data_IF_416451987170
#
_entry.id   IF_416451987170
#
_cell.length_a   1.000
_cell.length_b   1.000
_cell.length_c   1.000
_cell.angle_alpha   90.00
_cell.angle_beta   90.00
_cell.angle_gamma   90.00
#
_symmetry.space_group_name_H-M   'P 1'
#
loop_
_entity.id
_entity.type
_entity.pdbx_description
1 polymer ?
#
# COMPACT_ATOMS: atom_id res chain seq x y z
N UNK A 1 22.27 -16.76 13.09
CA UNK A 1 21.65 -16.07 11.82
C UNK A 1 22.67 -15.27 11.17
N UNK A 2 22.69 -15.08 10.17
CA UNK A 2 23.59 -14.23 9.01
C UNK A 2 22.67 -12.68 9.37
N UNK A 3 23.64 -11.57 9.94
CA UNK A 3 22.81 -10.09 10.07
C UNK A 3 22.64 -9.65 8.53
N UNK A 4 21.39 -9.03 7.84
CA UNK A 4 21.19 -8.68 6.96
C UNK A 4 21.51 -6.98 7.28
N UNK A 5 22.64 -7.18 5.89
CA UNK A 5 23.90 -6.18 5.68
C UNK A 5 22.80 -4.89 5.08
N UNK A 6 21.40 -5.44 4.30
CA UNK A 6 20.42 -4.70 3.48
C UNK A 6 19.94 -4.15 4.24
N UNK A 7 19.51 -4.42 6.30
CA UNK A 7 18.95 -3.64 7.23
C UNK A 7 18.60 -1.88 6.87
N UNK A 8 20.31 -1.55 7.15
CA UNK A 8 20.11 -0.22 7.18
C UNK A 8 19.08 0.91 5.94
N UNK A 9 18.90 0.26 5.22
CA UNK A 9 18.16 0.85 3.82
C UNK A 9 16.76 1.07 4.35
N UNK A 10 16.25 0.38 5.34
CA UNK A 10 14.66 0.61 5.99
C UNK A 10 15.00 1.36 7.05
N UNK A 11 16.32 1.73 7.97
CA UNK A 11 16.50 2.73 9.05
C UNK A 11 15.44 4.36 8.76
N UNK A 12 14.61 4.08 9.85
CA UNK A 12 13.34 5.26 9.84
C UNK A 12 12.23 4.03 8.95
N UNK A 13 12.23 3.55 8.35
CA UNK A 13 10.63 2.51 7.50
C UNK A 13 9.61 2.71 8.96
N UNK A 14 9.27 3.84 9.00
CA UNK A 14 8.02 4.06 10.28
C UNK A 14 7.54 5.42 10.14
N UNK A 15 6.22 6.12 10.99
CA UNK A 15 5.60 4.60 11.77
C UNK A 15 4.69 3.50 10.11
N UNK A 16 4.51 2.25 10.28
CA UNK A 16 4.07 1.57 9.60
C UNK A 16 2.87 0.97 10.36
N UNK A 17 1.75 0.64 9.69
CA UNK A 17 0.19 0.26 10.07
C UNK A 17 0.46 -0.43 9.09
N UNK A 18 -0.04 -1.77 10.00
CA UNK A 18 -0.25 -3.74 8.54
C UNK A 18 -1.30 -3.69 9.39
N UNK A 19 -2.20 -4.31 8.34
CA UNK A 19 -3.85 -4.73 8.49
C UNK A 19 -3.29 -6.31 8.00
N UNK A 20 -4.14 -6.62 9.29
CA UNK A 20 -4.32 -8.43 9.05
C UNK A 20 -5.35 -9.20 9.68
N UNK A 21 -5.97 -9.67 9.11
CA UNK A 21 -6.83 -10.70 9.13
C UNK A 21 -6.60 -11.07 10.60
N UNK A 22 -7.99 -11.27 12.21
CA UNK A 22 -7.36 -12.18 13.14
C UNK A 22 -7.63 -13.66 13.21
N UNK A 23 -8.36 -14.04 11.55
CA UNK A 23 -7.97 -15.14 11.49
C UNK A 23 -7.31 -16.03 10.49
N UNK A 24 -6.19 -15.09 10.17
CA UNK A 24 -4.80 -15.45 9.24
C UNK A 24 -4.04 -15.27 10.22
N UNK A 25 -3.53 -15.92 11.67
CA UNK A 25 -2.08 -15.70 12.44
C UNK A 25 -1.03 -15.83 11.23
N UNK A 26 -1.04 -16.60 10.62
CA UNK A 26 0.39 -17.52 9.93
C UNK A 26 0.81 -16.49 9.12
N UNK A 27 0.10 -15.47 8.60
CA UNK A 27 -0.02 -14.29 7.52
C UNK A 27 1.25 -13.05 8.52
N UNK A 28 0.22 -12.84 9.85
CA UNK A 28 1.25 -12.00 10.97
C UNK A 28 2.22 -12.76 11.25
N UNK A 29 2.22 -13.97 11.47
CA UNK A 29 3.87 -14.45 12.03
C UNK A 29 5.16 -14.36 10.61
N UNK A 30 4.31 -14.20 9.69
CA UNK A 30 5.60 -14.62 8.06
C UNK A 30 6.00 -12.85 7.67
N UNK A 31 4.93 -12.00 8.05
CA UNK A 31 5.11 -10.13 8.26
C UNK A 31 6.19 -10.36 9.66
N UNK A 32 6.11 -10.50 10.79
CA UNK A 32 6.77 -10.18 12.02
C UNK A 32 8.34 -11.09 11.38
N UNK A 33 8.74 -11.95 10.99
CA UNK A 33 10.01 -12.80 10.52
C UNK A 33 10.55 -11.59 9.19
N UNK A 34 9.73 -11.13 8.72
CA UNK A 34 10.44 -10.21 7.50
C UNK A 34 10.99 -8.65 8.09
N UNK A 35 9.95 -8.07 9.08
CA UNK A 35 10.03 -6.94 10.38
C UNK A 35 11.47 -7.19 11.21
N UNK A 36 11.66 -8.61 11.96
CA UNK A 36 12.98 -8.53 12.13
C UNK A 36 14.25 -9.11 11.95
N UNK A 37 13.78 -9.42 10.01
CA UNK A 37 14.89 -9.41 9.13
C UNK A 37 15.83 -8.16 8.62
N UNK A 38 14.73 -7.62 8.64
CA UNK A 38 14.73 -6.23 8.24
C UNK A 38 15.18 -4.99 9.51
N UNK A 39 14.75 -5.39 10.47
CA UNK A 39 14.99 -4.59 11.49
C UNK A 39 13.84 -3.37 11.53
N UNK A 40 12.91 -3.48 11.20
CA UNK A 40 11.97 -2.44 11.19
C UNK A 40 11.06 -2.65 12.49
N UNK A 41 10.92 -1.71 13.41
CA UNK A 41 10.70 -1.80 14.84
C UNK A 41 9.48 -0.94 15.03
N UNK A 42 9.06 0.17 14.25
CA UNK A 42 7.93 1.13 14.29
C UNK A 42 7.44 0.67 13.41
N UNK A 43 6.38 -0.12 14.20
CA UNK A 43 5.30 -0.68 13.37
C UNK A 43 4.38 -1.18 14.62
N UNK A 44 2.66 -1.16 13.69
CA UNK A 44 1.42 -1.41 14.62
C UNK A 44 0.77 -2.31 13.75
N UNK A 45 0.31 -3.28 14.37
CA UNK A 45 -0.47 -4.17 13.50
C UNK A 45 -1.55 -3.48 13.97
N UNK A 46 -2.69 -3.71 13.04
CA UNK A 46 -4.54 -3.27 12.80
C UNK A 46 -4.72 -4.39 12.58
N UNK A 47 -6.31 -4.98 13.46
CA UNK A 47 -6.97 -6.25 13.17
C UNK A 47 -7.75 -5.58 12.26
N UNK A 48 -8.01 -6.25 10.91
CA UNK A 48 -8.75 -5.77 10.09
C UNK A 48 -10.55 -5.93 9.85
N UNK A 49 -11.16 -5.66 9.43
CA UNK A 49 -12.35 -5.80 9.06
C UNK A 49 -12.59 -7.31 8.06
N UNK A 50 -12.92 -8.19 8.42
CA UNK A 50 -13.32 -9.48 7.34
C UNK A 50 -14.66 -9.04 6.72
N UNK A 51 -15.11 -8.71 6.04
CA UNK A 51 -16.12 -7.63 5.29
C UNK A 51 -17.31 -9.36 5.10
N UNK A 52 -16.98 -10.33 4.93
CA UNK A 52 -17.66 -11.64 4.99
C UNK A 52 -18.06 -12.27 6.50
N UNK A 53 -17.74 -12.01 7.29
CA UNK A 53 -18.15 -12.41 8.28
C UNK A 53 -18.58 -11.37 9.30
N UNK A 54 -17.94 -10.07 9.39
CA UNK A 54 -18.24 -9.01 9.84
C UNK A 54 -19.81 -8.37 10.06
N UNK A 55 -20.48 -7.95 10.93
CA UNK A 55 -21.48 -7.10 10.45
C UNK A 55 -21.33 -6.00 10.17
N UNK A 56 -21.09 -5.60 8.46
CA UNK A 56 -21.34 -4.56 7.96
C UNK A 56 -22.16 -3.34 7.98
N UNK A 57 -22.97 -3.55 8.99
CA UNK A 57 -24.11 -2.62 9.58
C UNK A 57 -23.41 -1.75 10.36
N UNK A 58 -22.57 -2.29 11.53
CA UNK A 58 -22.13 -1.92 12.41
C UNK A 58 -20.38 -0.80 11.80
N UNK A 59 -19.80 -1.28 10.76
CA UNK A 59 -18.79 -0.32 10.23
C UNK A 59 -19.02 0.45 9.41
N UNK A 60 -20.29 0.44 8.49
CA UNK A 60 -20.82 1.31 7.88
C UNK A 60 -21.81 2.33 8.16
N UNK A 61 -21.49 3.30 7.64
CA UNK A 61 -22.51 4.73 7.25
C UNK A 61 -23.54 4.71 6.16
N UNK A 62 -24.65 4.73 6.06
CA UNK A 62 -25.06 4.85 4.92
C UNK A 62 -25.17 2.92 4.02
N UNK A 63 -25.15 3.76 2.58
CA UNK A 63 -25.09 2.42 2.08
C UNK A 63 -23.96 2.73 1.13
N UNK A 64 -23.53 1.52 0.32
CA UNK A 64 -21.72 1.29 -0.27
C UNK A 64 -23.36 1.23 -1.79
N UNK A 65 -21.87 1.04 -3.01
CA UNK A 65 -22.22 0.53 -4.30
C UNK A 65 -22.54 -0.81 -4.07
N UNK A 66 -23.53 -1.57 -5.11
CA UNK A 66 -24.11 -2.95 -4.71
C UNK A 66 -22.39 -3.18 -5.56
N UNK A 67 -22.38 -3.29 -6.83
CA UNK A 67 -21.01 -3.47 -7.48
C UNK A 67 -19.69 -3.85 -6.28
N UNK A 68 -19.64 -3.25 -5.18
CA UNK A 68 -18.32 -3.94 -4.28
C UNK A 68 -19.01 -4.77 -3.46
N UNK A 69 -17.97 -6.03 -3.37
CA UNK A 69 -18.11 -7.00 -2.37
C UNK A 69 -17.50 -7.09 -1.31
N UNK A 70 -18.55 -7.77 -0.05
CA UNK A 70 -18.48 -7.41 1.02
C UNK A 70 -16.74 -7.64 1.34
N UNK A 71 -15.86 -8.47 1.00
CA UNK A 71 -14.44 -8.63 1.27
C UNK A 71 -14.05 -7.07 0.47
N UNK A 72 -14.35 -6.13 -0.43
CA UNK A 72 -13.85 -5.24 -0.68
C UNK A 72 -14.00 -3.94 -0.03
N UNK A 73 -15.57 -4.37 0.85
CA UNK A 73 -16.13 -3.43 2.00
C UNK A 73 -15.12 -3.40 3.24
N UNK A 74 -14.56 -4.88 3.47
CA UNK A 74 -13.78 -5.31 4.44
C UNK A 74 -12.31 -4.51 4.47
N UNK A 75 -11.83 -4.51 3.10
CA UNK A 75 -10.28 -4.15 2.78
C UNK A 75 -10.42 -2.60 3.19
N UNK A 76 -11.48 -1.96 2.31
CA UNK A 76 -10.72 -0.31 2.35
C UNK A 76 -11.61 0.39 3.94
N UNK A 77 -12.60 -0.59 4.33
CA UNK A 77 -12.81 0.08 6.03
C UNK A 77 -11.20 -0.05 6.79
N UNK A 78 -10.99 -1.60 6.50
CA UNK A 78 -9.46 -1.95 7.24
C UNK A 78 -8.42 -0.83 6.87
N UNK A 79 -8.35 -0.63 6.00
CA UNK A 79 -6.99 0.78 5.78
C UNK A 79 -7.71 2.13 6.01
N UNK A 80 -8.73 2.64 5.70
CA UNK A 80 -9.46 3.71 6.58
C UNK A 80 -9.67 3.70 8.43
N UNK A 81 -9.86 2.48 8.80
CA UNK A 81 -9.26 2.27 9.74
C UNK A 81 -7.79 2.51 10.50
N UNK A 82 -7.34 1.78 10.00
CA UNK A 82 -5.78 1.72 9.78
C UNK A 82 -5.15 3.60 9.58
N UNK A 83 -5.46 4.10 9.36
CA UNK A 83 -5.20 5.83 8.65
C UNK A 83 -5.90 6.66 9.77
N UNK A 84 -6.99 6.15 10.31
CA UNK A 84 -7.59 6.69 11.31
C UNK A 84 -7.43 7.13 12.32
N UNK A 85 -6.34 5.81 12.78
CA UNK A 85 -5.75 5.13 13.85
C UNK A 85 -4.45 6.01 14.32
N UNK A 86 -3.83 6.66 12.81
CA UNK A 86 -2.67 6.47 12.49
C UNK A 86 -2.86 8.86 13.36
N UNK A 87 -3.74 8.82 12.49
CA UNK A 87 -4.44 10.25 12.22
C UNK A 87 -4.32 10.60 13.72
N UNK A 88 -5.16 9.73 14.49
CA UNK A 88 -5.52 10.40 15.75
C UNK A 88 -4.55 10.22 17.03
N UNK A 89 -4.07 9.12 16.88
CA UNK A 89 -2.76 8.98 17.56
C UNK A 89 -1.69 8.98 17.37
N UNK A 90 -1.04 10.21 16.83
CA UNK A 90 0.67 10.26 16.32
C UNK A 90 0.17 11.88 15.72
N UNK A 91 1.45 12.71 15.82
CA UNK A 91 1.35 13.92 14.91
C UNK A 91 3.00 13.68 13.86
N UNK A 92 3.02 12.21 13.53
CA UNK A 92 3.94 12.14 12.40
C UNK A 92 3.52 12.91 10.67
N UNK A 93 4.39 13.11 10.24
CA UNK A 93 3.95 14.10 9.15
C UNK A 93 3.53 13.30 8.11
N UNK A 94 3.82 11.96 8.17
CA UNK A 94 3.28 10.59 7.52
C UNK A 94 3.04 9.73 7.75
N UNK A 95 2.26 8.27 7.25
CA UNK A 95 2.42 7.32 8.23
C UNK A 95 2.46 6.13 6.71
N UNK A 96 2.79 5.33 6.87
CA UNK A 96 3.23 3.78 5.74
C UNK A 96 2.11 3.17 6.19
N UNK A 97 1.15 2.60 4.97
CA UNK A 97 -0.11 1.72 5.44
C UNK A 97 0.65 0.65 4.42
N UNK A 98 -0.08 -0.72 5.30
CA UNK A 98 0.55 -1.76 4.42
C UNK A 98 -0.33 -2.95 4.87
N UNK A 99 -0.59 -4.35 3.69
CA UNK A 99 -1.27 -5.38 4.12
C UNK A 99 0.03 -6.40 4.66
N UNK A 100 -0.57 -7.68 5.04
CA UNK A 100 0.05 -8.49 5.69
C UNK A 100 0.81 -9.69 4.51
N UNK A 101 0.69 -9.30 2.98
CA UNK A 101 1.11 -9.92 2.07
C UNK A 101 2.63 -9.26 1.55
N UNK A 102 2.80 -8.36 1.47
CA UNK A 102 3.93 -7.02 1.41
C UNK A 102 5.11 -7.50 1.48
N UNK A 103 5.83 -8.02 0.56
CA UNK A 103 6.78 -8.79 0.19
C UNK A 103 8.29 -7.91 0.43
N UNK A 104 9.15 -7.27 1.42
CA UNK A 104 10.28 -6.98 1.31
C UNK A 104 11.63 -7.01 0.67
N UNK A 105 11.68 -8.53 -0.32
CA UNK A 105 12.55 -8.90 -1.07
C UNK A 105 13.20 -8.24 -1.72
N UNK A 106 12.80 -7.15 -2.84
CA UNK A 106 13.12 -6.00 -3.43
C UNK A 106 14.08 -5.36 -2.93
N UNK A 107 13.85 -4.98 -1.10
CA UNK A 107 14.82 -3.51 -0.28
C UNK A 107 16.65 -3.90 -1.08
N UNK A 108 16.51 -5.44 -0.96
CA UNK A 108 18.16 -5.59 -0.82
C UNK A 108 19.04 -5.19 -2.40
N UNK A 109 18.11 -4.96 -2.93
CA UNK A 109 18.28 -4.49 -4.92
C UNK A 109 18.26 -2.93 -4.65
N UNK A 110 17.95 -2.20 -4.03
CA UNK A 110 17.48 -0.94 -3.87
C UNK A 110 18.82 -0.12 -3.84
N UNK A 111 18.90 0.50 -4.70
CA UNK A 111 20.18 1.93 -4.84
C UNK A 111 19.97 2.58 -3.76
N UNK A 112 19.08 3.17 -3.03
CA UNK A 112 19.29 3.99 -1.77
C UNK A 112 18.64 3.58 -0.67
N UNK A 113 18.36 4.37 0.05
CA UNK A 113 17.92 3.85 1.54
C UNK A 113 16.47 4.25 1.21
N UNK A 114 15.19 4.33 2.61
CA UNK A 114 14.22 4.70 2.95
C UNK A 114 14.40 6.50 2.69
N UNK A 115 15.34 6.51 3.14
CA UNK A 115 15.41 8.29 3.62
C UNK A 115 15.81 8.89 2.29
N UNK A 116 16.59 8.39 1.49
CA UNK A 116 16.82 8.94 0.45
C UNK A 116 16.26 9.14 -0.67
N UNK A 117 14.73 7.71 -0.33
CA UNK A 117 13.92 7.81 -1.58
C UNK A 117 12.94 8.89 -0.57
N UNK A 118 12.33 9.09 0.26
CA UNK A 118 11.69 9.91 0.50
C UNK A 118 11.93 11.68 0.78
N UNK A 119 13.40 11.88 0.59
CA UNK A 119 13.82 13.05 0.53
C UNK A 119 14.01 13.38 -1.36
N UNK A 120 13.31 12.62 -1.99
CA UNK A 120 13.63 12.77 -3.48
C UNK A 120 12.22 12.93 -4.06
N UNK A 121 11.13 12.10 -3.47
CA UNK A 121 9.94 12.45 -3.91
C UNK A 121 9.07 13.64 -4.72
N UNK A 122 8.16 13.92 -5.56
CA UNK A 122 7.86 15.34 -5.31
C UNK A 122 7.37 15.47 -4.52
N UNK A 123 7.66 17.25 -4.35
CA UNK A 123 7.14 17.96 -3.28
C UNK A 123 5.75 17.83 -3.18
N UNK A 124 4.68 17.99 -4.04
CA UNK A 124 3.48 18.04 -3.72
C UNK A 124 2.56 16.54 -4.02
N UNK A 125 3.06 15.84 -3.48
CA UNK A 125 2.68 14.26 -3.05
C UNK A 125 1.73 14.44 -2.20
N UNK A 126 0.27 13.57 -2.34
CA UNK A 126 -0.34 13.42 -1.28
C UNK A 126 -0.43 11.94 -0.94
N UNK A 127 -0.33 10.62 -1.61
CA UNK A 127 -0.28 9.41 -1.67
C UNK A 127 0.90 9.47 -2.53
N UNK A 128 1.59 8.36 -1.79
CA UNK A 128 2.81 7.31 -2.97
C UNK A 128 2.56 5.59 -2.50
N UNK A 129 1.99 5.23 -3.89
CA UNK A 129 1.86 4.07 -4.10
C UNK A 129 3.34 3.32 -4.50
N UNK A 130 3.92 2.49 -3.08
CA UNK A 130 4.44 2.11 -3.37
C UNK A 130 4.87 0.11 -3.46
N UNK A 131 3.78 -0.73 -3.87
CA UNK A 131 3.57 -1.63 -4.41
C UNK A 131 2.62 -2.03 -5.26
N UNK A 132 2.99 -2.32 -6.74
CA UNK A 132 1.85 -2.42 -7.34
C UNK A 132 1.55 -3.44 -8.31
N UNK A 133 0.38 -3.32 -8.66
CA UNK A 133 0.36 -5.06 -9.30
C UNK A 133 -0.25 -4.11 -11.06
N UNK A 134 0.61 -4.44 -11.96
CA UNK A 134 0.54 -4.23 -13.22
C UNK A 134 1.05 -5.05 -14.27
N UNK A 135 0.08 -5.98 -14.89
CA UNK A 135 0.68 -6.75 -15.72
C UNK A 135 0.69 -6.19 -16.96
N UNK A 136 0.46 -5.45 -17.35
CA UNK A 136 0.62 -5.04 -18.61
C UNK A 136 1.64 -3.88 -18.81
N UNK A 137 2.51 -3.11 -17.63
CA UNK A 137 3.46 -2.22 -17.85
C UNK A 137 3.83 -2.40 -16.82
N UNK A 138 5.53 -2.38 -17.06
CA UNK A 138 6.36 -1.96 -15.49
C UNK A 138 7.58 -0.50 -15.88
N UNK A 139 6.41 0.06 -14.32
CA UNK A 139 7.59 1.35 -14.86
C UNK A 139 8.28 1.54 -13.71
N UNK A 140 9.47 1.23 -13.37
CA UNK A 140 10.41 1.37 -12.59
C UNK A 140 10.76 2.60 -11.58
N UNK A 141 10.73 3.56 -12.42
CA UNK A 141 10.83 5.03 -11.48
C UNK A 141 9.77 5.43 -11.13
N UNK A 142 9.71 6.48 -10.59
CA UNK A 142 8.15 7.35 -9.75
C UNK A 142 7.70 8.05 -11.32
N UNK A 143 6.15 7.82 -10.53
CA UNK A 143 5.83 8.58 -11.97
C UNK A 143 4.13 8.41 -11.27
N UNK A 144 3.27 9.74 -12.03
CA UNK A 144 1.96 9.99 -11.65
C UNK A 144 1.31 8.60 -11.74
N UNK A 145 0.49 8.41 -10.71
CA UNK A 145 -0.26 7.07 -10.86
C UNK A 145 -0.92 6.96 -12.16
N UNK A 146 -0.78 5.31 -12.50
CA UNK A 146 -1.90 5.13 -13.67
C UNK A 146 -3.15 4.24 -13.57
N UNK A 147 -4.21 4.52 -14.30
CA UNK A 147 -5.61 3.86 -13.77
C UNK A 147 -5.50 2.19 -13.31
N UNK A 148 -4.34 1.76 -14.38
CA UNK A 148 -3.98 0.27 -13.96
C UNK A 148 -2.84 0.20 -13.24
N UNK A 149 -2.29 0.96 -12.09
CA UNK A 149 -1.51 0.99 -11.02
C UNK A 149 -2.21 0.01 -10.02
N UNK A 150 -2.66 -1.48 -9.75
CA UNK A 150 -3.21 -1.89 -8.51
C UNK A 150 -2.74 -2.13 -7.35
N UNK A 151 -3.31 -2.35 -6.66
CA UNK A 151 -2.89 -3.06 -4.95
C UNK A 151 -2.74 -1.70 -4.19
N UNK A 152 -3.21 -2.04 -2.86
CA UNK A 152 -3.16 -1.20 -1.60
C UNK A 152 -2.06 -2.36 -0.73
N UNK A 153 -1.18 -3.12 -0.98
CA UNK A 153 -0.38 -3.85 -0.28
C UNK A 153 0.65 -2.53 0.43
N UNK A 154 1.03 -1.60 -0.16
CA UNK A 154 1.50 -0.66 0.57
C UNK A 154 1.71 0.91 0.12
N UNK A 155 1.38 1.72 0.58
CA UNK A 155 1.48 3.29 0.16
C UNK A 155 1.90 3.55 0.99
N UNK A 156 1.95 4.93 1.46
CA UNK A 156 2.28 6.23 2.10
C UNK A 156 1.51 7.53 1.88
N UNK A 157 0.50 7.70 2.84
CA UNK A 157 -0.12 8.88 2.95
C UNK A 157 0.73 9.99 3.79
N UNK A 158 0.90 11.77 3.44
CA UNK A 158 0.81 12.82 3.91
C UNK A 158 -0.08 12.69 5.08
N UNK A 159 0.07 13.67 5.98
CA UNK A 159 -0.50 14.51 6.89
C UNK A 159 -2.90 14.84 6.17
N UNK A 160 -2.00 15.81 5.86
CA UNK A 160 -3.09 16.89 4.90
C UNK A 160 -4.07 15.65 4.31
N UNK A 161 -3.47 14.83 3.50
CA UNK A 161 -4.10 13.76 2.71
C UNK A 161 -5.22 12.72 3.59
N UNK A 162 -4.35 12.54 4.87
CA UNK A 162 -5.09 11.70 5.58
C UNK A 162 -6.47 12.20 6.19
N UNK A 163 -6.11 13.58 6.32
CA UNK A 163 -7.23 14.62 6.85
C UNK A 163 -8.48 14.44 5.92
N UNK A 164 -8.34 14.71 5.00
CA UNK A 164 -9.08 14.63 3.71
C UNK A 164 -9.71 13.39 3.56
N UNK A 165 -9.12 12.48 3.48
CA UNK A 165 -9.86 11.09 3.42
C UNK A 165 -11.06 10.80 4.80
N UNK A 166 -10.36 11.07 5.86
CA UNK A 166 -11.40 11.44 6.77
C UNK A 166 -12.34 12.00 6.64
N UNK A 167 -12.53 13.09 6.69
CA UNK A 167 -13.32 14.44 6.25
C UNK A 167 -14.61 13.64 5.09
N UNK A 168 -14.17 12.80 4.08
CA UNK A 168 -14.48 12.38 3.24
C UNK A 168 -15.48 10.88 3.88
N UNK A 169 -14.74 10.27 4.86
CA UNK A 169 -14.85 8.92 4.71
C UNK A 169 -14.82 8.26 6.28
N UNK A 170 -15.17 9.37 7.06
CA UNK A 170 -15.07 8.95 8.64
C UNK A 170 -16.48 9.70 9.16
N UNK A 171 -17.33 8.81 10.18
CA UNK A 171 -18.09 9.12 10.80
C UNK A 171 -18.41 8.69 11.92
N UNK A 172 -17.98 9.64 12.94
CA UNK A 172 -17.54 8.88 13.97
C UNK A 172 -16.50 7.65 14.03
N UNK A 173 -17.08 6.92 14.33
CA UNK A 173 -16.12 5.15 14.54
C UNK A 173 -17.08 4.26 13.11
N UNK A 174 -17.85 4.98 12.26
CA UNK A 174 -17.89 3.87 11.08
C UNK A 174 -17.99 4.63 10.01
N UNK A 175 -17.55 4.23 8.51
CA UNK A 175 -17.30 4.70 7.70
C UNK A 175 -18.28 4.87 6.06
N UNK A 176 -18.41 6.00 5.54
CA UNK A 176 -18.76 6.10 4.40
C UNK A 176 -18.55 5.87 3.09
N UNK A 177 -18.87 4.80 2.31
CA UNK A 177 -17.96 4.62 1.21
C UNK A 177 -18.71 5.06 -0.12
N UNK A 178 -19.79 5.40 0.10
CA UNK A 178 -20.74 5.97 -1.00
C UNK A 178 -21.01 7.39 -0.40
N UNK A 179 -19.65 8.29 -1.53
CA UNK A 179 -19.83 9.79 -1.61
C UNK A 179 -20.13 10.41 -2.45
N UNK A 180 -21.26 9.35 -3.51
CA UNK A 180 -21.66 10.24 -4.63
C UNK A 180 -20.75 10.49 -5.65
N UNK A 181 -19.16 10.34 -5.88
CA UNK A 181 -18.14 10.46 -6.52
C UNK A 181 -17.86 9.29 -7.22
N UNK A 182 -17.36 9.48 -8.62
CA UNK A 182 -17.02 8.25 -9.27
C UNK A 182 -15.07 8.43 -8.71
N UNK A 183 -14.06 7.81 -8.79
CA UNK A 183 -14.49 6.23 -9.09
C UNK A 183 -14.94 5.26 -8.35
N UNK A 184 -15.12 3.99 -7.86
CA UNK A 184 -15.42 3.51 -7.10
C UNK A 184 -15.28 2.88 -6.28
N UNK A 185 -16.07 2.03 -4.90
CA UNK A 185 -15.80 2.89 -3.27
C UNK A 185 -14.63 1.53 -3.29
N UNK A 186 -14.00 0.44 -4.07
CA UNK A 186 -12.76 -0.12 -4.06
C UNK A 186 -11.43 0.29 -3.38
N UNK A 187 -10.78 0.05 -2.71
CA UNK A 187 -9.46 0.51 -2.00
C UNK A 187 -8.61 1.37 -2.53
N UNK A 188 -8.28 0.78 -3.86
CA UNK A 188 -7.31 1.50 -5.08
C UNK A 188 -7.76 2.60 -5.57
N UNK A 189 -9.13 2.75 -5.86
CA UNK A 189 -9.65 3.94 -6.57
C UNK A 189 -9.94 4.68 -5.07
N UNK A 190 -10.72 4.49 -3.91
CA UNK A 190 -10.96 5.27 -2.99
C UNK A 190 -10.15 5.93 -1.93
N UNK A 191 -8.66 5.12 -2.11
CA UNK A 191 -7.29 5.68 -1.86
C UNK A 191 -6.19 6.80 -2.37
N UNK A 192 -6.54 6.06 -3.55
CA UNK A 192 -5.58 6.93 -4.75
C UNK A 192 -6.20 8.37 -5.02
N UNK A 193 -7.13 8.13 -5.32
CA UNK A 193 -7.78 9.23 -6.72
C UNK A 193 -8.22 10.64 -5.95
N UNK A 194 -8.02 10.72 -4.58
CA UNK A 194 -8.57 12.22 -3.96
C UNK A 194 -7.76 12.68 -3.87
N UNK A 195 -6.52 12.73 -4.15
CA UNK A 195 -5.21 13.60 -4.15
C UNK A 195 -4.27 13.21 -5.34
N UNK A 196 -2.99 13.88 -5.05
CA UNK A 196 -2.03 13.48 -6.00
C UNK A 196 -1.05 12.11 -5.67
N UNK A 197 -1.30 11.08 -6.87
CA UNK A 197 -0.84 9.70 -6.14
C UNK A 197 0.23 10.25 -7.03
N UNK A 198 1.75 9.26 -6.46
CA UNK A 198 2.88 8.93 -7.50
C UNK A 198 2.65 7.37 -6.79
N UNK A 199 3.25 6.95 -8.09
CA UNK A 199 3.33 5.36 -7.96
C UNK A 199 4.93 4.64 -8.28
N UNK A 200 5.35 4.12 -7.54
CA UNK A 200 6.97 3.16 -7.78
C UNK A 200 6.93 1.56 -7.20
N UNK A 201 7.09 1.17 -7.54
CA UNK A 201 6.91 -0.59 -7.43
C UNK A 201 8.61 -0.69 -6.55
N UNK A 202 7.98 -0.09 -5.17
CA UNK A 202 9.66 -0.36 -4.61
C UNK A 202 9.41 -2.04 -3.84
N UNK A 203 8.06 -2.31 -2.77
CA UNK A 203 7.79 -3.81 -2.70
C UNK A 203 7.12 -4.67 -3.27
N UNK A 204 7.04 -6.22 -3.48
CA UNK A 204 6.46 -7.03 -3.98
C UNK A 204 5.41 -7.33 -3.14
N UNK A 205 4.61 -8.61 -3.54
CA UNK A 205 3.78 -9.32 -2.52
C UNK A 205 4.02 -10.57 -2.75
N UNK A 206 3.48 -11.23 -1.67
CA UNK A 206 3.91 -12.90 -1.28
C UNK A 206 2.78 -13.57 -2.17
N UNK A 207 2.75 -14.06 -3.05
CA UNK A 207 1.85 -15.17 -3.70
C UNK A 207 1.23 -16.07 -3.28
N UNK A 208 2.18 -16.45 -2.81
CA UNK A 208 1.72 -17.84 -2.13
C UNK A 208 1.25 -18.14 -0.86
N UNK A 209 0.68 -16.57 -0.09
CA UNK A 209 -0.56 -16.28 0.68
C UNK A 209 -1.54 -16.58 0.29
N UNK A 210 -1.70 -16.02 -1.31
CA UNK A 210 -3.05 -16.21 -1.83
C UNK A 210 -3.83 -14.70 -1.55
N UNK A 211 -4.97 -14.35 -2.72
CA UNK A 211 -5.60 -13.14 -2.35
C UNK A 211 -7.47 -13.88 -1.35
N UNK A 212 -7.32 -12.86 -0.60
CA UNK A 212 -8.58 -13.60 0.72
C UNK A 212 -9.99 -12.94 -0.05
N UNK A 213 -9.73 -11.79 -1.16
CA UNK A 213 -10.66 -10.81 -1.81
C UNK A 213 -11.04 -11.37 -3.20
N UNK A 214 -9.63 -11.63 -4.23
CA UNK A 214 -10.09 -11.86 -5.40
C UNK A 214 -9.01 -13.13 -5.42
N UNK A 215 -8.92 -14.82 -5.57
CA UNK A 215 -8.16 -15.37 -5.82
C UNK A 215 -8.17 -15.63 -7.15
N UNK A 216 -9.00 -15.09 -7.75
CA UNK A 216 -8.76 -15.19 -9.42
C UNK A 216 -8.07 -14.65 -10.08
N UNK A 217 -7.71 -13.14 -9.48
CA UNK A 217 -6.41 -12.43 -10.30
C UNK A 217 -5.60 -12.81 -9.77
N UNK A 218 -4.88 -14.03 -8.96
CA UNK A 218 -3.67 -14.45 -8.95
C UNK A 218 -2.91 -14.74 -10.40
N UNK A 219 -3.60 -15.65 -10.77
CA UNK A 219 -3.49 -16.59 -11.86
C UNK A 219 -3.51 -14.75 -13.39
N UNK A 220 -4.82 -14.63 -13.15
CA UNK A 220 -4.91 -13.55 -14.48
C UNK A 220 -3.78 -12.37 -14.44
N UNK A 221 -3.19 -11.96 -13.18
CA UNK A 221 -2.05 -10.65 -13.12
C UNK A 221 -1.47 -10.58 -12.03
N UNK A 222 -1.50 -10.85 -10.64
CA UNK A 222 -0.78 -10.95 -9.73
C UNK A 222 0.90 -11.82 -10.31
N UNK A 223 0.28 -12.86 -10.50
CA UNK A 223 1.69 -13.73 -10.98
C UNK A 223 2.60 -12.93 -11.63
N UNK A 224 1.90 -12.74 -13.02
CA UNK A 224 2.89 -11.82 -14.40
C UNK A 224 3.50 -10.83 -13.81
N UNK A 225 3.02 -9.67 -12.77
CA UNK A 225 3.05 -8.79 -12.71
C UNK A 225 4.60 -9.19 -11.29
N UNK A 226 4.09 -9.63 -10.26
CA UNK A 226 5.20 -10.48 -9.52
C UNK A 226 6.52 -10.74 -10.28
N UNK A 227 6.53 -11.82 -11.17
CA UNK A 227 7.53 -12.37 -11.89
C UNK A 227 8.31 -11.43 -12.84
N UNK A 228 7.76 -10.12 -13.31
CA UNK A 228 7.96 -9.06 -13.95
C UNK A 228 9.23 -8.16 -12.86
N UNK A 229 8.40 -8.01 -11.87
CA UNK A 229 8.77 -7.08 -11.08
C UNK A 229 10.20 -7.99 -10.42
N UNK A 230 9.70 -9.15 -9.96
CA UNK A 230 11.25 -9.82 -8.91
C UNK A 230 12.35 -9.91 -10.30
N UNK A 231 11.89 -10.14 -11.95
CA UNK A 231 13.39 -10.05 -12.70
C UNK A 231 13.71 -8.79 -12.70
N UNK A 232 13.19 -7.56 -13.02
CA UNK A 232 13.27 -6.51 -12.98
C UNK A 232 14.19 -5.72 -11.38
N UNK A 233 14.01 -6.51 -10.42
CA UNK A 233 14.65 -5.69 -9.29
C UNK A 233 15.93 -6.59 -9.41
N UNK A 234 15.85 -8.02 -9.45
CA UNK A 234 17.21 -8.88 -9.80
C UNK A 234 17.58 -8.91 -10.52
N UNK A 235 17.42 -8.78 -11.68
CA UNK A 235 18.42 -8.68 -12.79
C UNK A 235 18.94 -7.47 -13.55
N UNK A 236 18.15 -6.30 -13.73
CA UNK A 236 18.14 -4.83 -14.25
C UNK A 236 18.26 -4.02 -13.47
N UNK A 237 18.06 -3.78 -11.91
CA UNK A 237 18.00 -2.48 -11.49
C UNK A 237 19.13 -2.06 -11.02
N UNK A 238 20.45 -2.54 -11.36
CA UNK A 238 21.71 -2.64 -10.90
C UNK A 238 22.05 -1.37 -12.06
N UNK A 239 21.58 -1.56 -13.40
CA UNK A 239 21.90 -0.81 -14.84
C UNK A 239 20.70 0.58 -14.51
N UNK A 240 20.36 0.66 -14.34
CA UNK A 240 19.29 1.98 -14.02
C UNK A 240 19.84 2.82 -12.86
N UNK A 241 20.47 3.80 -13.17
CA UNK A 241 21.59 5.23 -12.65
C UNK A 241 19.95 5.89 -11.68
N UNK A 242 20.79 6.13 -10.98
CA UNK A 242 19.86 6.44 -9.26
C UNK A 242 18.88 7.69 -9.61
N UNK A 243 19.60 8.63 -10.76
CA UNK A 243 18.77 9.76 -10.87
C UNK A 243 17.24 9.22 -11.64
N UNK A 244 17.41 8.30 -12.42
CA UNK A 244 16.21 7.89 -13.11
C UNK A 244 15.29 6.94 -12.44
N UNK A 245 15.49 6.96 -11.19
CA UNK A 245 14.57 6.41 -9.86
C UNK A 245 13.55 7.55 -10.09
N UNK A 246 13.93 8.79 -10.30
CA UNK A 246 13.19 10.14 -9.67
C UNK A 246 12.84 10.83 -10.88
N UNK A 247 13.34 10.48 -11.94
CA UNK A 247 12.59 11.24 -13.29
C UNK A 247 11.11 10.53 -13.52
N UNK A 248 10.46 11.79 -13.73
CA UNK A 248 9.08 11.43 -13.52
C UNK A 248 8.86 12.81 -14.53
N UNK A 249 7.88 12.36 -15.84
CA UNK A 249 7.43 13.28 -16.89
C UNK A 249 6.20 13.94 -16.53
N UNK A 250 6.49 15.47 -16.48
CA UNK A 250 5.20 16.35 -16.19
C UNK A 250 4.37 16.82 -17.05
N UNK A 251 4.84 16.34 -18.56
CA UNK A 251 4.13 16.29 -19.61
C UNK A 251 2.60 16.25 -19.67
N UNK A 252 3.33 14.92 -19.22
CA UNK A 252 1.51 13.76 -19.13
C UNK A 252 0.08 14.10 -18.39
N UNK A 253 0.01 15.48 -17.73
CA UNK A 253 -0.58 16.11 -16.81
C UNK A 253 -1.48 17.16 -17.07
N UNK A 254 -1.55 16.91 -18.98
CA UNK A 254 -1.92 18.09 -19.61
C UNK A 254 -3.25 18.00 -20.80
#
# INVERSE_FOLDING_TARGET
MDRNKAAYKLKNFGPLYIINLDGQPERWEWMKDQLDYWQVSDYKRISAFDGRDDDLSEIISGRYPEAVSSGEVGCVTSHLKSIKHWYDTTNAPYGIFMEDDCDFCSVKHWPFSWREFMSRVPYDWDCLQVAIINPRRLVANIHPRYVDDFSTACFVINRRYAEKLMHFHCRGEKFKLDNGVRPRAVADDLLYNAGKTYAIPLFLYKLELGSSIHPEHIDAFHKTSREGLDHWWTNQSSDMPLDKFFEYDTHELH
#
